data_IF_267819674492
#
_entry.id   IF_267819674492
#
_cell.length_a   1.000
_cell.length_b   1.000
_cell.length_c   1.000
_cell.angle_alpha   90.00
_cell.angle_beta   90.00
_cell.angle_gamma   90.00
#
_symmetry.space_group_name_H-M   'P 1'
#
loop_
_entity.id
_entity.type
_entity.pdbx_description
1 polymer ?
#
# COMPACT_ATOMS: atom_id res chain seq x y z
N UNK A 1 -29.94 25.50 -9.48
CA UNK A 1 -28.74 25.40 -8.64
C UNK A 1 -27.43 25.26 -10.06
N UNK A 2 -26.18 25.53 -9.80
CA UNK A 2 -25.60 25.31 -10.97
C UNK A 2 -25.44 23.87 -11.69
N UNK A 3 -25.36 23.27 -13.01
CA UNK A 3 -25.19 22.17 -13.32
C UNK A 3 -23.72 21.89 -12.98
N UNK A 4 -23.45 20.15 -13.04
CA UNK A 4 -21.93 19.51 -13.17
C UNK A 4 -21.49 19.98 -13.53
N UNK A 5 -19.97 20.02 -13.37
CA UNK A 5 -19.20 21.02 -14.26
C UNK A 5 -18.20 20.22 -13.68
N UNK A 6 -16.78 19.83 -14.42
CA UNK A 6 -15.60 19.97 -14.17
C UNK A 6 -14.65 21.12 -14.42
N UNK A 7 -13.53 21.27 -13.01
CA UNK A 7 -12.58 21.47 -13.45
C UNK A 7 -11.36 20.99 -14.01
N UNK A 8 -10.15 21.81 -13.94
CA UNK A 8 -8.81 21.54 -13.97
C UNK A 8 -8.74 20.38 -13.09
N UNK A 9 -8.84 20.85 -11.96
CA UNK A 9 -8.13 19.75 -10.58
C UNK A 9 -9.17 18.10 -10.59
N UNK A 10 -10.82 18.54 -10.49
CA UNK A 10 -11.46 17.45 -10.51
C UNK A 10 -11.46 16.63 -11.51
N UNK A 11 -10.94 17.31 -12.75
CA UNK A 11 -10.29 16.17 -14.18
C UNK A 11 -9.29 15.63 -14.07
N UNK A 12 -7.85 15.92 -13.01
CA UNK A 12 -6.97 14.96 -12.88
C UNK A 12 -7.37 14.62 -12.00
N UNK A 13 -7.87 14.61 -10.72
CA UNK A 13 -8.89 13.34 -10.00
C UNK A 13 -9.28 12.14 -10.52
N UNK A 14 -10.08 12.92 -11.03
CA UNK A 14 -11.03 11.33 -11.87
C UNK A 14 -10.32 10.67 -12.47
N UNK A 15 -8.90 11.23 -13.72
CA UNK A 15 -8.18 10.42 -14.56
C UNK A 15 -7.00 9.82 -13.36
N UNK A 16 -6.72 10.35 -11.98
CA UNK A 16 -5.78 9.51 -10.95
C UNK A 16 -6.68 8.50 -10.18
N UNK A 17 -8.26 8.46 -9.79
CA UNK A 17 -8.87 7.60 -9.73
C UNK A 17 -9.31 6.18 -10.39
N UNK A 18 -9.33 6.59 -11.99
CA UNK A 18 -9.07 5.72 -12.72
C UNK A 18 -8.11 5.07 -13.09
N UNK A 19 -7.01 5.43 -13.12
CA UNK A 19 -5.61 5.10 -12.55
C UNK A 19 -5.08 4.29 -11.97
N UNK A 20 -5.95 4.34 -10.27
CA UNK A 20 -5.76 3.80 -10.04
C UNK A 20 -6.98 2.27 -9.45
N UNK A 21 -7.75 2.37 -10.15
CA UNK A 21 -8.32 1.69 -10.08
C UNK A 21 -7.85 0.24 -11.12
N UNK A 22 -7.33 0.38 -12.31
CA UNK A 22 -6.21 -0.27 -13.09
C UNK A 22 -4.86 -0.71 -12.34
N UNK A 23 -4.57 0.14 -11.69
CA UNK A 23 -3.26 0.10 -10.94
C UNK A 23 -3.52 -1.45 -9.91
N UNK A 24 -4.72 -1.03 -8.89
CA UNK A 24 -5.19 -1.95 -7.74
C UNK A 24 -5.75 -3.76 -9.08
N UNK A 25 -6.21 -3.39 -10.05
CA UNK A 25 -6.66 -4.78 -10.42
C UNK A 25 -5.19 -5.50 -11.05
N UNK A 26 -4.24 -4.45 -11.72
CA UNK A 26 -2.84 -5.10 -12.08
C UNK A 26 -2.32 -5.85 -10.92
N UNK A 27 -2.75 -5.02 -10.12
CA UNK A 27 -1.71 -5.53 -8.02
C UNK A 27 -2.42 -6.94 -7.70
N UNK A 28 -3.73 -6.86 -8.41
CA UNK A 28 -4.75 -8.24 -7.61
C UNK A 28 -4.40 -9.50 -8.58
N UNK A 29 -4.11 -9.06 -9.68
CA UNK A 29 -4.23 -10.07 -10.86
C UNK A 29 -2.19 -10.82 -10.99
N UNK A 30 -1.24 -9.59 -10.84
CA UNK A 30 0.16 -9.64 -10.29
C UNK A 30 0.56 -10.06 -9.16
N UNK A 31 1.63 -10.92 -9.21
CA UNK A 31 2.23 -11.74 -7.77
C UNK A 31 2.03 -13.01 -8.14
N UNK A 32 3.56 -13.74 -8.04
CA UNK A 32 3.37 -14.95 -7.95
C UNK A 32 3.99 -15.25 -6.88
N UNK A 33 4.82 -14.29 -6.32
CA UNK A 33 5.04 -14.63 -4.78
C UNK A 33 4.46 -14.04 -3.85
N UNK A 34 4.45 -13.88 -2.56
CA UNK A 34 3.70 -13.36 -1.46
C UNK A 34 2.50 -12.18 -2.39
N UNK A 35 1.31 -13.10 -2.51
CA UNK A 35 0.19 -12.92 -2.95
C UNK A 35 -0.81 -11.90 -2.06
N UNK A 36 -0.79 -12.53 -0.93
CA UNK A 36 -1.19 -11.77 0.23
C UNK A 36 -1.04 -10.16 0.47
N UNK A 37 0.72 -9.80 0.63
CA UNK A 37 1.28 -8.78 0.63
C UNK A 37 0.61 -7.65 -0.66
N UNK A 38 0.32 -8.04 -1.77
CA UNK A 38 0.43 -7.39 -2.92
C UNK A 38 -1.52 -7.05 -3.15
N UNK A 39 -2.39 -8.09 -2.74
CA UNK A 39 -3.64 -7.75 -2.47
C UNK A 39 -4.17 -6.74 -1.38
N UNK A 40 -2.97 -6.73 -0.31
CA UNK A 40 -3.19 -5.80 0.50
C UNK A 40 -2.97 -4.01 0.08
N UNK A 41 -2.09 -4.38 -0.38
CA UNK A 41 -1.46 -2.79 -1.39
C UNK A 41 -2.34 -2.47 -2.24
N UNK A 42 -3.29 -3.68 -3.34
CA UNK A 42 -4.27 -3.46 -4.27
C UNK A 42 -5.72 -2.96 -3.81
N UNK A 43 -5.78 -3.67 -2.23
CA UNK A 43 -6.80 -2.90 -1.61
C UNK A 43 -6.90 -1.52 -0.85
N UNK A 44 -5.82 -1.34 -0.22
CA UNK A 44 -5.38 0.21 -0.47
C UNK A 44 -5.43 1.42 -1.42
N UNK A 45 -4.57 0.83 -2.43
CA UNK A 45 -5.13 1.53 -3.83
C UNK A 45 -6.63 1.56 -4.00
N UNK A 46 -7.22 0.58 -4.07
CA UNK A 46 -8.44 0.44 -4.56
C UNK A 46 -9.53 1.24 -3.77
N UNK A 47 -9.24 1.22 -2.53
CA UNK A 47 -10.17 2.58 -1.60
C UNK A 47 -9.99 3.69 -1.64
N UNK A 48 -8.63 4.10 -1.69
CA UNK A 48 -8.33 5.58 -2.36
C UNK A 48 -8.76 5.86 -3.64
N UNK A 49 -9.08 5.09 -4.71
CA UNK A 49 -9.47 5.50 -5.83
C UNK A 49 -10.87 5.43 -5.44
N UNK A 50 -11.40 4.85 -5.02
CA UNK A 50 -13.03 4.77 -4.76
C UNK A 50 -13.34 6.15 -4.08
N UNK A 51 -12.60 6.63 -3.24
CA UNK A 51 -12.63 7.70 -2.11
C UNK A 51 -12.67 9.18 -3.39
N UNK A 52 -11.32 8.86 -3.80
CA UNK A 52 -11.21 10.23 -4.38
C UNK A 52 -12.14 10.31 -5.91
N UNK A 53 -13.15 9.04 -6.39
CA UNK A 53 -13.61 8.97 -7.23
C UNK A 53 -15.57 9.55 -6.40
N UNK A 54 -15.29 9.52 -5.64
CA UNK A 54 -17.09 9.89 -4.63
C UNK A 54 -16.39 11.41 -4.85
N UNK A 55 -15.13 11.90 -4.34
CA UNK A 55 -14.90 13.09 -3.92
C UNK A 55 -14.92 14.05 -5.63
N UNK A 56 -14.58 13.43 -6.80
CA UNK A 56 -14.92 14.00 -7.68
C UNK A 56 -16.58 14.21 -7.99
N UNK A 57 -17.19 13.16 -7.76
CA UNK A 57 -18.26 13.64 -7.92
C UNK A 57 -19.71 14.30 -6.97
N UNK A 58 -18.75 14.39 -5.58
CA UNK A 58 -18.90 15.49 -4.97
C UNK A 58 -18.84 16.95 -5.44
N UNK A 59 -17.35 17.10 -5.76
CA UNK A 59 -17.22 18.82 -6.19
C UNK A 59 -17.70 19.01 -7.41
N UNK A 60 -17.92 18.14 -8.15
CA UNK A 60 -18.54 18.40 -9.75
C UNK A 60 -20.23 18.24 -9.46
N UNK A 61 -20.63 18.18 -8.57
CA UNK A 61 -21.96 18.05 -8.46
C UNK A 61 -22.88 17.24 -8.92
N UNK A 62 -21.74 15.76 -9.73
CA UNK A 62 -22.91 14.34 -9.95
C UNK A 62 -23.36 13.77 -8.62
N UNK A 63 -22.85 13.89 -7.59
CA UNK A 63 -23.22 13.25 -6.55
C UNK A 63 -25.24 13.21 -6.27
N UNK A 64 -25.00 14.58 -6.70
CA UNK A 64 -26.72 14.97 -7.04
C UNK A 64 -27.47 14.12 -7.67
N UNK A 65 -27.20 13.83 -8.75
CA UNK A 65 -27.94 12.94 -9.67
C UNK A 65 -27.04 11.31 -9.78
N UNK A 66 -26.01 11.09 -8.31
CA UNK A 66 -26.13 9.42 -7.57
C UNK A 66 -25.89 9.79 -6.53
N UNK A 67 -27.19 10.29 -5.77
CA UNK A 67 -27.05 10.25 -4.09
C UNK A 67 -26.53 8.93 -3.68
N UNK A 68 -26.51 7.78 -4.23
CA UNK A 68 -26.03 6.74 -3.47
C UNK A 68 -24.83 6.40 -3.09
N UNK A 69 -23.52 7.20 -3.79
CA UNK A 69 -22.43 7.79 -3.67
C UNK A 69 -22.48 8.13 -2.57
N UNK A 70 -23.32 9.42 -1.98
CA UNK A 70 -22.91 10.10 -0.85
C UNK A 70 -22.55 8.96 0.65
N UNK A 71 -21.35 9.86 1.20
CA UNK A 71 -20.70 9.57 2.28
C UNK A 71 -20.35 7.79 2.08
N UNK A 72 -20.00 7.44 0.71
CA UNK A 72 -20.05 5.58 0.93
C UNK A 72 -18.78 5.40 1.54
N UNK A 73 -17.53 5.98 0.90
CA UNK A 73 -16.13 6.24 1.50
C UNK A 73 -15.95 6.64 2.59
N UNK A 74 -16.62 7.58 3.62
CA UNK A 74 -16.46 8.08 4.45
C UNK A 74 -15.51 7.16 5.57
N UNK A 75 -16.22 6.21 5.75
CA UNK A 75 -15.40 5.14 6.79
C UNK A 75 -13.99 4.25 6.34
N UNK A 76 -13.86 4.44 5.20
CA UNK A 76 -12.39 3.86 4.71
C UNK A 76 -11.08 4.30 5.53
N UNK A 77 -11.24 5.31 6.23
CA UNK A 77 -10.20 5.64 6.78
C UNK A 77 -9.95 4.73 8.00
N UNK A 78 -10.68 4.35 8.33
CA UNK A 78 -10.44 3.13 9.58
C UNK A 78 -10.33 1.77 8.65
N UNK A 79 -9.49 1.44 7.92
CA UNK A 79 -9.12 0.62 7.14
C UNK A 79 -7.56 0.74 6.90
N UNK A 80 -7.53 2.24 6.23
CA UNK A 80 -6.24 2.27 5.30
C UNK A 80 -4.92 2.11 6.71
N UNK A 81 -5.11 2.21 7.93
CA UNK A 81 -3.71 1.71 9.10
C UNK A 81 -3.79 0.72 8.86
N UNK A 82 -5.17 0.02 9.04
CA UNK A 82 -5.12 -2.01 8.79
C UNK A 82 -4.50 -2.70 7.81
N UNK A 83 -4.93 -1.97 6.98
CA UNK A 83 -4.93 -2.48 5.91
C UNK A 83 -2.92 -2.32 5.80
N UNK A 84 -1.75 -1.26 5.52
CA UNK A 84 -0.90 -1.11 6.12
C UNK A 84 -0.29 -1.83 7.28
N UNK A 85 -0.88 -1.98 8.09
CA UNK A 85 0.05 -2.76 9.46
C UNK A 85 0.02 -4.35 9.07
N UNK A 86 -1.50 -4.90 8.19
CA UNK A 86 -1.06 -6.34 7.82
C UNK A 86 -0.28 -6.36 6.59
N UNK A 87 -0.61 -5.40 5.74
CA UNK A 87 0.78 -5.29 4.42
C UNK A 87 2.58 -5.58 5.02
N UNK A 88 2.64 -4.73 6.22
CA UNK A 88 3.97 -4.70 7.35
C UNK A 88 4.25 -6.08 7.89
N UNK A 89 2.97 -6.40 8.52
CA UNK A 89 3.24 -7.88 8.82
C UNK A 89 3.49 -8.71 8.10
N UNK A 90 3.11 -9.03 6.64
CA UNK A 90 3.23 -10.26 5.02
C UNK A 90 4.56 -9.52 4.91
N UNK A 91 5.00 -8.42 5.21
CA UNK A 91 6.14 -8.52 4.58
C UNK A 91 7.09 -8.26 5.32
N UNK A 92 7.21 -8.05 6.60
CA UNK A 92 8.45 -8.26 7.81
C UNK A 92 8.67 -9.74 8.21
N UNK A 93 6.88 -10.15 8.47
CA UNK A 93 6.72 -11.23 9.27
C UNK A 93 7.01 -12.89 9.03
N UNK A 94 6.82 -13.86 9.90
CA UNK A 94 6.61 -15.05 9.32
C UNK A 94 5.32 -15.84 9.81
N UNK A 95 4.60 -14.82 10.65
CA UNK A 95 3.66 -15.03 11.29
C UNK A 95 2.37 -15.49 10.63
N UNK A 96 1.61 -15.82 10.39
CA UNK A 96 0.36 -16.40 9.84
C UNK A 96 -1.17 -15.13 9.95
N UNK A 97 -1.95 -15.02 9.23
CA UNK A 97 -3.55 -14.22 9.87
C UNK A 97 -3.74 -15.09 10.83
N UNK A 98 -4.00 -14.71 12.08
CA UNK A 98 -4.86 -15.21 13.47
C UNK A 98 -6.09 -15.14 13.58
N UNK A 99 -7.30 -15.64 14.03
CA UNK A 99 -8.62 -15.45 14.34
C UNK A 99 -8.48 -14.07 15.27
N UNK A 100 -7.61 -13.42 15.84
CA UNK A 100 -8.08 -12.23 16.62
C UNK A 100 -7.09 -11.15 15.98
N UNK A 101 -7.09 -11.45 14.66
CA UNK A 101 -6.31 -10.52 13.56
C UNK A 101 -7.55 -9.56 13.02
N UNK A 102 -8.93 -10.80 13.26
CA UNK A 102 -10.60 -9.70 13.09
C UNK A 102 -10.60 -8.46 13.46
N UNK A 103 -10.64 -8.52 14.53
CA UNK A 103 -10.54 -7.78 15.62
C UNK A 103 -10.14 -6.23 15.28
N UNK A 104 -9.51 -6.23 14.38
CA UNK A 104 -8.70 -4.86 14.09
C UNK A 104 -9.82 -4.24 12.46
N UNK A 105 -11.14 -4.73 12.16
CA UNK A 105 -12.12 -4.48 11.00
C UNK A 105 -13.12 -4.23 12.14
N UNK A 106 -12.98 -4.31 13.60
CA UNK A 106 -14.21 -4.24 14.17
C UNK A 106 -14.62 -2.62 14.57
N UNK A 107 -13.64 -1.57 14.30
CA UNK A 107 -14.24 -0.25 14.18
C UNK A 107 -14.77 0.15 13.25
N UNK A 108 -14.54 -0.37 11.49
CA UNK A 108 -14.86 0.24 10.55
C UNK A 108 -16.65 -0.70 10.53
N UNK A 109 -16.79 -1.87 10.94
CA UNK A 109 -17.88 -2.51 10.79
C UNK A 109 -18.52 -1.57 12.21
N UNK A 110 -18.41 -1.16 13.01
CA UNK A 110 -19.23 -0.34 14.32
C UNK A 110 -19.73 0.92 13.36
N UNK A 111 -18.83 1.61 12.58
CA UNK A 111 -19.11 3.04 12.13
C UNK A 111 -20.01 3.29 10.95
N UNK A 112 -19.67 1.61 10.38
CA UNK A 112 -20.40 1.88 9.10
C UNK A 112 -21.95 1.26 9.62
N UNK A 113 -22.27 0.63 10.51
CA UNK A 113 -23.64 0.16 11.21
C UNK A 113 -24.14 1.33 11.75
N UNK A 114 -23.28 2.51 12.48
CA UNK A 114 -23.34 3.81 12.37
C UNK A 114 -24.32 4.79 11.53
N UNK A 115 -23.80 4.51 10.16
CA UNK A 115 -23.90 5.15 9.13
C UNK A 115 -25.37 4.62 8.52
N UNK A 116 -25.85 3.46 8.55
CA UNK A 116 -26.65 2.67 7.29
C UNK A 116 -27.46 3.35 7.61
N UNK A 117 -28.75 4.03 8.29
CA UNK A 117 -29.69 5.21 7.83
C UNK A 117 -29.02 6.21 7.36
N UNK A 118 -27.93 6.64 6.83
CA UNK A 118 -27.81 7.76 5.91
C UNK A 118 -27.42 6.84 4.22
N UNK A 119 -26.93 5.73 4.53
CA UNK A 119 -26.00 5.38 3.63
C UNK A 119 -27.31 4.99 2.58
N UNK A 120 -28.64 3.98 3.26
CA UNK A 120 -29.86 3.32 3.00
C UNK A 120 -31.30 4.62 2.78
N UNK A 121 -30.62 5.85 2.67
CA UNK A 121 -31.74 6.89 2.76
C UNK A 121 -32.39 6.74 1.10
N UNK A 122 -33.29 7.38 0.90
CA UNK A 122 -33.64 7.77 -0.47
C UNK A 122 -32.76 8.67 -1.08
N UNK A 123 -33.06 8.58 -2.73
CA UNK A 123 -32.96 9.62 -3.22
C UNK A 123 -32.90 11.33 -2.81
N UNK A 124 -34.56 11.37 -2.93
CA UNK A 124 -35.27 12.76 -2.02
C UNK A 124 -34.44 13.38 -1.01
N UNK A 125 -34.38 11.95 0.37
CA UNK A 125 -33.42 12.64 1.57
C UNK A 125 -32.19 13.10 1.50
N UNK A 126 -31.30 12.59 0.45
CA UNK A 126 -30.18 12.74 0.24
C UNK A 126 -30.07 13.98 -0.84
N UNK A 127 -30.72 14.20 -1.58
CA UNK A 127 -30.74 15.64 -2.20
C UNK A 127 -31.26 16.66 -1.31
N UNK A 128 -32.23 16.22 -0.39
CA UNK A 128 -32.46 17.55 0.00
C UNK A 128 -31.01 17.74 1.49
N UNK A 129 -30.23 16.65 2.02
CA UNK A 129 -29.25 17.16 2.58
C UNK A 129 -28.52 17.97 2.18
N UNK A 130 -28.27 17.35 0.54
CA UNK A 130 -27.04 18.51 -0.50
C UNK A 130 -27.37 19.67 -0.83
N UNK A 131 -28.63 19.81 -0.70
CA UNK A 131 -29.74 21.51 -0.52
C UNK A 131 -29.25 22.18 0.50
N UNK A 132 -28.98 21.47 1.97
CA UNK A 132 -28.94 22.46 2.89
C UNK A 132 -30.64 21.64 3.79
N UNK A 133 -31.28 21.58 2.89
CA UNK A 133 -32.65 21.03 3.75
C UNK A 133 -32.70 19.99 4.83
N UNK A 134 -33.67 20.34 5.72
CA UNK A 134 -33.89 19.27 6.84
C UNK A 134 -34.30 18.02 6.36
N UNK A 135 -33.87 16.73 6.69
CA UNK A 135 -34.69 15.67 6.44
C UNK A 135 -34.25 14.62 6.95
N UNK A 136 -35.55 13.58 7.22
CA UNK A 136 -35.02 12.51 8.42
C UNK A 136 -34.14 11.94 7.16
N UNK A 137 -33.30 10.65 8.50
CA UNK A 137 -33.61 9.60 7.05
C UNK A 137 -34.35 8.51 6.50
N UNK A 138 -34.34 7.56 5.69
CA UNK A 138 -35.43 6.95 5.67
C UNK A 138 -36.20 5.46 6.15
N UNK A 139 -34.59 5.24 7.23
CA UNK A 139 -34.72 3.95 7.92
C UNK A 139 -35.21 4.35 9.50
N UNK A 140 -34.12 4.65 9.90
CA UNK A 140 -34.37 5.32 11.52
C UNK A 140 -33.41 6.60 11.61
N UNK A 141 -33.31 7.06 13.26
CA UNK A 141 -32.40 8.19 13.37
C UNK A 141 -32.00 7.47 14.58
N UNK A 142 -30.37 8.11 15.01
CA UNK A 142 -29.82 7.76 16.16
C UNK A 142 -30.50 8.95 17.32
N UNK A 143 -30.82 8.80 18.47
CA UNK A 143 -31.28 9.78 19.60
C UNK A 143 -30.22 10.38 19.83
N UNK A 144 -30.17 12.03 20.28
CA UNK A 144 -29.44 12.46 20.65
C UNK A 144 -28.96 12.60 22.05
N UNK A 145 -27.02 12.28 22.35
CA UNK A 145 -26.58 13.29 21.41
C UNK A 145 -26.02 12.41 20.49
N UNK A 146 -26.22 11.27 20.22
CA UNK A 146 -25.20 10.13 19.21
C UNK A 146 -25.48 11.00 17.84
N UNK A 147 -26.48 11.58 17.78
CA UNK A 147 -26.91 12.52 16.04
C UNK A 147 -25.94 13.73 16.27
N UNK A 148 -24.84 13.10 15.29
CA UNK A 148 -23.83 13.81 14.76
C UNK A 148 -22.80 13.45 14.06
N UNK A 149 -22.41 14.39 12.82
CA UNK A 149 -21.50 13.55 11.77
C UNK A 149 -20.03 14.39 12.38
N UNK A 150 -20.16 15.16 12.71
CA UNK A 150 -18.75 16.22 12.96
C UNK A 150 -17.93 15.59 14.13
N UNK A 151 -18.10 14.79 15.05
CA UNK A 151 -17.62 14.41 16.34
C UNK A 151 -16.88 12.90 15.66
N UNK A 152 -17.51 12.26 14.36
CA UNK A 152 -17.27 10.64 14.15
C UNK A 152 -15.30 10.63 13.08
N UNK A 153 -14.97 11.97 13.16
CA UNK A 153 -13.89 12.30 12.47
C UNK A 153 -12.68 12.19 13.17
N UNK A 154 -12.73 12.30 14.19
CA UNK A 154 -11.99 12.41 15.57
C UNK A 154 -11.36 11.14 16.14
N UNK A 155 -11.98 10.14 16.11
CA UNK A 155 -11.89 8.42 16.06
C UNK A 155 -10.87 8.19 15.00
N UNK A 156 -11.85 8.16 13.73
CA UNK A 156 -11.15 7.63 12.70
C UNK A 156 -9.52 8.35 12.67
N UNK A 157 -9.57 9.84 13.34
CA UNK A 157 -8.08 10.34 13.24
C UNK A 157 -7.15 9.62 14.00
N UNK A 158 -7.36 9.59 15.55
CA UNK A 158 -6.73 8.84 16.38
C UNK A 158 -6.56 7.14 16.10
N UNK A 159 -7.47 6.76 15.94
CA UNK A 159 -6.86 5.38 15.43
C UNK A 159 -6.06 5.41 13.56
N UNK A 160 -6.18 6.21 12.80
CA UNK A 160 -5.17 6.47 12.15
C UNK A 160 -3.72 6.16 12.42
N UNK A 161 -3.72 7.25 13.41
CA UNK A 161 -2.48 7.75 14.49
C UNK A 161 -1.86 6.65 14.81
N UNK A 162 -2.79 5.93 15.73
CA UNK A 162 -2.43 4.77 16.28
C UNK A 162 -2.07 3.74 16.04
N UNK A 163 -2.41 3.41 14.31
CA UNK A 163 -1.80 2.14 13.42
C UNK A 163 -0.30 2.92 12.88
N UNK A 164 -0.29 4.38 12.58
CA UNK A 164 0.82 4.63 12.04
C UNK A 164 2.01 4.25 13.06
N UNK A 165 1.73 4.98 14.33
CA UNK A 165 2.22 4.76 15.24
C UNK A 165 2.80 3.04 16.03
N UNK A 166 1.68 2.13 15.85
CA UNK A 166 2.38 0.57 15.86
C UNK A 166 3.06 0.53 14.95
N UNK A 167 2.83 0.89 13.28
CA UNK A 167 3.85 0.40 12.39
C UNK A 167 4.86 0.45 12.61
N UNK A 168 4.93 2.20 12.64
CA UNK A 168 6.46 2.50 13.42
C UNK A 168 7.38 2.29 14.02
N UNK A 169 6.79 2.19 15.26
CA UNK A 169 7.43 1.04 16.54
C UNK A 169 6.95 -0.44 16.01
N UNK A 170 6.70 -1.13 15.09
CA UNK A 170 7.26 -2.33 15.01
C UNK A 170 7.54 -3.20 14.21
N UNK A 171 7.98 -1.99 13.02
CA UNK A 171 8.37 -2.34 12.00
C UNK A 171 9.64 -1.54 11.39
N UNK A 172 10.21 -0.58 12.02
CA UNK A 172 10.97 0.60 11.89
C UNK A 172 12.36 -0.71 11.74
N UNK A 173 12.67 -1.28 12.69
CA UNK A 173 13.89 -2.33 12.89
C UNK A 173 13.85 -3.36 12.47
N UNK A 174 13.04 -3.80 11.74
CA UNK A 174 12.83 -5.07 10.93
C UNK A 174 13.38 -4.05 9.58
N UNK A 175 13.18 -2.76 8.78
CA UNK A 175 13.23 -2.21 7.79
C UNK A 175 14.14 -1.89 7.46
N UNK A 176 15.78 -1.65 8.48
CA UNK A 176 16.78 -1.15 8.34
C UNK A 176 17.88 -2.65 7.96
N UNK A 177 17.32 -4.03 7.71
CA UNK A 177 17.79 -4.95 7.17
C UNK A 177 18.73 -4.44 5.82
N UNK A 178 17.51 -3.98 4.77
CA UNK A 178 17.85 -3.85 3.35
C UNK A 178 17.94 -2.49 3.26
N UNK A 179 18.57 -1.61 2.45
CA UNK A 179 18.54 0.05 1.92
C UNK A 179 17.28 -0.02 1.41
N UNK A 180 16.73 -0.68 0.48
CA UNK A 180 15.43 -0.74 -0.58
C UNK A 180 14.22 -0.85 0.33
N UNK A 181 14.30 -1.83 0.82
CA UNK A 181 13.23 -1.83 2.05
C UNK A 181 12.89 -0.91 3.01
N UNK A 182 14.15 -0.10 3.25
CA UNK A 182 14.36 0.82 4.49
C UNK A 182 13.27 2.02 3.61
N UNK A 183 14.02 2.56 2.18
CA UNK A 183 13.74 3.18 1.58
C UNK A 183 12.01 3.21 1.57
N UNK A 184 11.38 2.19 0.65
CA UNK A 184 10.24 1.24 0.67
C UNK A 184 8.90 1.60 2.10
N UNK A 185 9.63 1.10 3.03
CA UNK A 185 8.98 1.49 4.63
C UNK A 185 8.84 2.74 4.61
N UNK A 186 9.93 3.86 4.48
CA UNK A 186 9.94 5.28 4.84
C UNK A 186 8.86 5.76 3.92
N UNK A 187 8.75 5.56 2.68
CA UNK A 187 7.99 6.31 1.41
C UNK A 187 6.62 6.03 2.10
N UNK A 188 6.03 4.63 1.92
CA UNK A 188 5.01 4.22 2.45
C UNK A 188 4.08 4.78 3.83
N UNK A 189 5.18 4.84 4.62
CA UNK A 189 4.86 5.36 6.11
C UNK A 189 4.95 6.89 5.81
N UNK A 190 5.51 7.61 5.52
CA UNK A 190 5.51 9.08 4.69
C UNK A 190 4.41 9.65 4.38
N UNK A 191 4.10 8.79 3.03
CA UNK A 191 2.67 9.20 2.20
C UNK A 191 1.53 8.68 3.22
N UNK A 192 1.43 7.57 3.90
CA UNK A 192 0.15 7.61 5.02
C UNK A 192 0.15 8.79 6.13
N UNK A 193 1.20 9.35 6.66
CA UNK A 193 1.89 10.56 7.65
C UNK A 193 0.94 11.42 6.75
N UNK A 194 1.32 12.08 5.39
CA UNK A 194 0.93 12.57 4.70
C UNK A 194 -0.40 13.07 4.59
N UNK A 195 -1.14 11.74 4.31
CA UNK A 195 -2.85 11.01 4.30
C UNK A 195 -3.33 11.91 5.20
N UNK A 196 -2.44 11.29 6.83
CA UNK A 196 -3.04 11.37 7.98
C UNK A 196 -3.08 13.21 8.37
N UNK A 197 -2.01 13.95 7.70
CA UNK A 197 -1.79 15.59 8.30
C UNK A 197 -3.10 16.29 7.24
N UNK A 198 -3.30 15.39 5.42
CA UNK A 198 -3.65 16.02 5.14
C UNK A 198 -5.68 16.27 5.29
N UNK A 199 -5.70 15.32 6.08
CA UNK A 199 -7.16 14.96 6.53
C UNK A 199 -7.51 15.34 7.76
N UNK A 200 -6.29 15.60 8.87
CA UNK A 200 -6.78 15.87 10.03
C UNK A 200 -6.93 17.64 9.55
N UNK A 201 -5.67 18.23 8.86
CA UNK A 201 -5.81 19.68 8.43
C UNK A 201 -7.05 20.33 8.14
N UNK A 202 -8.06 19.25 7.16
CA UNK A 202 -9.26 19.78 7.12
C UNK A 202 -10.12 19.68 7.88
N UNK A 203 -10.54 18.94 8.97
CA UNK A 203 -11.31 18.98 10.22
C UNK A 203 -10.87 20.37 11.36
N UNK A 204 -9.80 20.65 11.05
CA UNK A 204 -9.32 21.52 11.81
C UNK A 204 -9.79 22.71 11.13
N UNK A 205 -9.12 23.43 10.01
CA UNK A 205 -9.02 24.25 9.51
C UNK A 205 -10.91 25.09 9.55
N UNK A 206 -11.57 24.08 9.18
CA UNK A 206 -12.93 24.39 8.54
C UNK A 206 -13.63 24.68 9.44
N UNK A 207 -12.91 25.14 10.74
CA UNK A 207 -13.33 26.23 12.11
C UNK A 207 -13.22 26.98 11.95
N UNK A 208 -12.21 27.68 11.41
CA UNK A 208 -11.84 29.03 10.92
C UNK A 208 -12.37 29.79 9.91
N UNK A 209 -12.87 31.09 9.93
CA UNK A 209 -13.40 31.69 9.07
C UNK A 209 -12.60 32.02 7.90
N UNK A 210 -11.28 32.28 7.95
CA UNK A 210 -10.59 31.90 6.95
C UNK A 210 -10.07 30.62 5.92
N UNK A 211 -10.92 29.93 6.23
CA UNK A 211 -11.12 28.47 5.31
C UNK A 211 -11.52 28.12 3.94
N UNK A 212 -10.96 28.58 3.08
CA UNK A 212 -11.71 28.27 2.10
C UNK A 212 -11.84 26.92 1.47
N UNK A 213 -12.91 25.98 1.11
CA UNK A 213 -13.69 25.09 0.79
C UNK A 213 -12.59 24.63 -0.09
N UNK A 214 -12.08 24.79 -1.17
CA UNK A 214 -11.49 24.42 -2.23
C UNK A 214 -9.95 23.59 -1.60
N UNK A 215 -9.48 24.68 -0.63
CA UNK A 215 -8.47 23.80 0.60
C UNK A 215 -8.69 22.08 0.86
N UNK A 216 -10.02 21.44 0.47
CA UNK A 216 -10.00 19.71 1.02
C UNK A 216 -9.31 19.31 -0.49
N UNK A 217 -9.04 19.80 -1.44
CA UNK A 217 -8.61 18.91 -2.57
C UNK A 217 -6.91 19.18 -1.73
N UNK A 218 -6.44 18.77 -0.64
CA UNK A 218 -5.29 18.29 0.29
C UNK A 218 -5.33 17.06 0.14
N UNK A 219 -6.37 16.53 0.67
CA UNK A 219 -7.02 15.24 0.41
C UNK A 219 -6.68 14.20 -0.47
N UNK A 220 -7.27 14.89 -1.51
CA UNK A 220 -7.25 14.41 -2.87
C UNK A 220 -5.98 14.31 -3.46
N UNK A 221 -5.18 15.53 -3.36
CA UNK A 221 -4.09 15.33 -3.22
C UNK A 221 -2.73 14.33 -2.59
N UNK A 222 -2.90 14.37 -1.56
CA UNK A 222 -2.37 12.71 -0.51
C UNK A 222 -2.53 11.87 -1.65
N UNK A 223 -3.78 11.33 -1.63
CA UNK A 223 -4.40 10.31 -2.02
C UNK A 223 -3.72 9.58 -3.80
N UNK A 224 -4.15 11.01 -4.48
CA UNK A 224 -3.59 11.08 -5.76
C UNK A 224 -1.96 10.78 -5.83
N UNK A 225 -1.37 11.32 -5.09
CA UNK A 225 -0.01 11.17 -5.01
C UNK A 225 0.48 9.77 -4.53
N UNK A 226 -0.33 9.24 -3.80
CA UNK A 226 0.14 7.76 -3.20
C UNK A 226 -0.02 6.95 -3.99
N UNK A 227 -1.21 6.99 -4.95
CA UNK A 227 -1.26 6.32 -6.19
C UNK A 227 -0.31 6.39 -7.18
N UNK A 228 -0.29 7.38 -7.59
CA UNK A 228 0.78 7.42 -8.65
C UNK A 228 2.07 7.08 -8.02
N UNK A 229 2.64 7.41 -7.16
CA UNK A 229 3.84 6.61 -6.16
C UNK A 229 3.76 5.40 -6.14
N UNK A 230 2.78 4.99 -5.90
CA UNK A 230 2.56 2.95 -5.94
C UNK A 230 3.23 2.67 -7.23
N UNK A 231 2.36 3.21 -8.19
CA UNK A 231 2.08 3.08 -9.91
C UNK A 231 3.46 2.87 -10.47
N UNK A 232 4.25 4.32 -10.16
CA UNK A 232 5.67 4.56 -10.53
C UNK A 232 7.13 3.54 -9.76
N UNK A 233 6.35 3.40 -8.50
CA UNK A 233 7.38 2.26 -8.04
C UNK A 233 7.49 0.97 -8.23
N UNK A 234 6.45 0.88 -8.72
CA UNK A 234 6.07 -0.81 -8.93
C UNK A 234 6.37 -0.90 -10.30
N UNK A 235 6.60 -0.09 -11.32
CA UNK A 235 7.06 0.16 -12.48
C UNK A 235 8.12 0.25 -12.60
N UNK A 236 9.13 1.12 -11.84
CA UNK A 236 10.65 1.16 -11.60
C UNK A 236 10.92 -0.15 -10.96
N UNK A 237 10.20 -0.86 -10.55
CA UNK A 237 10.76 -1.89 -9.13
C UNK A 237 10.30 -3.11 -9.74
N UNK A 238 10.47 -3.75 -10.78
CA UNK A 238 9.05 -4.56 -11.41
C UNK A 238 9.88 -6.17 -10.53
N UNK A 239 11.39 -5.82 -9.83
CA UNK A 239 11.47 -6.88 -8.60
C UNK A 239 10.59 -7.15 -7.37
N UNK A 240 10.43 -5.75 -7.27
CA UNK A 240 8.85 -5.70 -5.83
C UNK A 240 7.91 -6.30 -5.79
N UNK A 241 7.66 -6.20 -7.38
CA UNK A 241 6.15 -6.62 -7.95
C UNK A 241 6.06 -8.32 -8.35
N UNK A 242 6.95 -8.82 -8.91
CA UNK A 242 7.41 -9.95 -9.59
C UNK A 242 7.89 -11.13 -8.92
N UNK A 243 8.45 -10.50 -7.53
CA UNK A 243 8.92 -11.33 -6.29
C UNK A 243 10.18 -11.25 -5.97
N UNK A 244 10.05 -9.93 -5.68
CA UNK A 244 11.10 -9.73 -4.36
C UNK A 244 10.55 -9.63 -3.21
N UNK A 245 10.68 -10.86 -3.06
CA UNK A 245 10.70 -11.54 -1.43
C UNK A 245 11.30 -10.39 -0.48
N UNK A 246 10.85 -9.51 -0.23
CA UNK A 246 11.47 -8.54 0.82
C UNK A 246 11.53 -9.90 1.86
N UNK A 247 10.68 -10.85 2.19
CA UNK A 247 10.91 -12.30 3.09
C UNK A 247 12.40 -12.53 2.83
N UNK A 248 12.70 -13.05 1.63
CA UNK A 248 14.60 -13.09 1.56
C UNK A 248 15.15 -11.88 1.69
N UNK A 249 15.23 -10.66 1.54
CA UNK A 249 16.00 -10.13 2.22
C UNK A 249 15.71 -9.43 3.69
N UNK A 250 14.77 -10.17 4.50
CA UNK A 250 14.62 -10.34 5.71
C UNK A 250 15.28 -11.48 6.22
N UNK A 251 14.53 -12.87 5.60
CA UNK A 251 15.47 -13.72 6.05
C UNK A 251 16.61 -14.13 5.69
N UNK A 252 17.71 -13.95 4.72
CA UNK A 252 19.02 -13.91 4.84
C UNK A 252 19.41 -13.30 6.22
N UNK A 253 19.91 -14.00 7.44
CA UNK A 253 20.81 -13.26 8.53
C UNK A 253 21.58 -12.28 7.99
N UNK A 254 21.61 -11.00 8.54
CA UNK A 254 23.22 -9.55 8.02
C UNK A 254 24.25 -10.53 8.55
N UNK A 255 24.83 -11.71 7.82
CA UNK A 255 26.47 -11.96 7.27
C UNK A 255 26.32 -12.38 5.88
N UNK A 256 26.63 -10.98 5.70
CA UNK A 256 27.63 -10.63 4.75
C UNK A 256 27.51 -9.02 4.93
N UNK A 257 27.93 -8.10 5.60
CA UNK A 257 28.12 -6.93 5.19
C UNK A 257 29.70 -6.96 5.09
N UNK A 258 30.27 -6.67 3.75
CA UNK A 258 30.91 -5.63 2.79
C UNK A 258 32.40 -6.01 3.84
N UNK A 259 32.96 -7.15 3.51
CA UNK A 259 34.32 -7.55 4.07
C UNK A 259 34.48 -9.17 2.53
N UNK A 260 35.73 -8.62 2.12
CA UNK A 260 35.88 -9.64 1.33
C UNK A 260 35.29 -10.89 1.49
N UNK A 261 34.92 -11.84 0.55
CA UNK A 261 34.49 -12.84 0.59
C UNK A 261 35.54 -13.80 1.96
N UNK A 262 35.24 -14.29 2.88
CA UNK A 262 36.15 -15.04 3.72
C UNK A 262 36.63 -16.01 3.03
N UNK A 263 37.75 -16.07 3.30
CA UNK A 263 38.55 -17.53 2.45
C UNK A 263 37.74 -18.76 2.39
N UNK A 264 37.34 -19.18 3.75
CA UNK A 264 35.91 -20.18 3.94
C UNK A 264 35.13 -19.76 3.44
N UNK A 265 34.36 -19.20 2.78
CA UNK A 265 33.80 -19.17 2.27
C UNK A 265 33.43 -19.73 0.96
N UNK A 266 34.95 -18.53 0.20
CA UNK A 266 35.22 -18.71 -1.14
C UNK A 266 35.17 -20.10 -1.49
N UNK A 267 35.96 -20.98 -0.63
CA UNK A 267 36.35 -22.80 -0.43
C UNK A 267 35.56 -23.36 -0.77
N UNK A 268 33.94 -22.79 0.19
CA UNK A 268 33.13 -23.56 0.45
C UNK A 268 31.92 -23.62 -1.19
N UNK A 269 31.95 -21.98 -1.96
CA UNK A 269 31.19 -21.84 -3.12
C UNK A 269 32.40 -22.54 -4.44
N UNK A 270 33.34 -22.54 -4.31
CA UNK A 270 34.17 -23.59 -5.10
C UNK A 270 33.91 -25.12 -4.88
N UNK A 271 34.37 -25.70 -3.59
CA UNK A 271 33.50 -26.95 -3.22
C UNK A 271 32.07 -27.13 -3.92
N UNK A 272 31.24 -26.57 -3.81
CA UNK A 272 29.95 -26.88 -4.35
C UNK A 272 29.67 -26.61 -5.80
N UNK A 273 30.41 -25.72 -6.51
CA UNK A 273 31.04 -25.38 -8.00
C UNK A 273 31.19 -26.85 -8.41
N UNK A 274 32.28 -26.82 -7.66
CA UNK A 274 32.93 -28.82 -8.50
C UNK A 274 32.07 -29.52 -8.31
N UNK A 275 31.51 -29.83 -6.95
CA UNK A 275 29.99 -30.54 -7.00
C UNK A 275 29.02 -31.27 -7.90
N UNK A 276 28.83 -29.17 -7.98
CA UNK A 276 27.50 -29.29 -9.25
C UNK A 276 27.95 -29.69 -10.49
N UNK A 277 29.45 -29.26 -10.70
CA UNK A 277 29.61 -29.44 -12.56
C UNK A 277 29.45 -31.30 -12.38
N UNK A 278 29.93 -31.75 -11.35
CA UNK A 278 30.19 -32.85 -11.69
C UNK A 278 29.18 -34.09 -11.56
N UNK A 279 28.07 -33.44 -10.75
CA UNK A 279 27.17 -34.46 -9.87
C UNK A 279 25.67 -34.09 -11.72
N UNK A 280 25.64 -32.50 -11.87
CA UNK A 280 24.74 -32.37 -12.86
C UNK A 280 25.23 -32.78 -14.27
N UNK A 281 26.76 -32.61 -14.36
CA UNK A 281 27.70 -32.38 -15.51
C UNK A 281 27.64 -31.81 -16.48
N UNK A 282 27.24 -30.44 -15.40
CA UNK A 282 27.43 -29.01 -16.50
C UNK A 282 28.34 -28.46 -17.56
N UNK A 283 29.20 -29.47 -17.42
CA UNK A 283 30.08 -29.18 -18.14
C UNK A 283 29.90 -29.41 -19.70
N UNK A 284 28.56 -30.61 -19.67
CA UNK A 284 28.50 -30.75 -20.78
C UNK A 284 26.93 -29.97 -21.71
N UNK A 285 27.15 -28.74 -20.97
CA UNK A 285 25.74 -28.08 -21.82
C UNK A 285 26.43 -27.03 -22.37
N UNK A 286 25.90 -27.15 -23.38
CA UNK A 286 26.68 -25.85 -24.28
C UNK A 286 25.64 -24.55 -24.43
N UNK A 287 25.00 -24.66 -23.61
CA UNK A 287 24.21 -23.35 -23.19
C UNK A 287 24.93 -22.67 -22.14
N UNK A 288 25.31 -23.59 -21.33
CA UNK A 288 26.46 -22.80 -19.57
C UNK A 288 26.45 -21.55 -19.62
N UNK A 289 25.86 -20.61 -19.28
CA UNK A 289 25.84 -19.76 -18.22
C UNK A 289 26.07 -19.20 -17.00
N UNK A 290 26.91 -18.59 -16.93
CA UNK A 290 27.69 -17.90 -15.53
C UNK A 290 25.95 -17.66 -14.43
N UNK A 291 24.83 -17.25 -15.17
CA UNK A 291 23.42 -17.36 -14.14
C UNK A 291 23.07 -18.72 -13.49
N UNK A 292 22.97 -19.55 -14.48
CA UNK A 292 22.55 -20.85 -14.63
C UNK A 292 23.28 -21.92 -13.58
N UNK A 293 24.88 -21.32 -13.53
CA UNK A 293 25.59 -22.02 -12.52
C UNK A 293 25.37 -21.27 -11.09
N UNK A 294 25.27 -20.05 -10.96
CA UNK A 294 25.21 -19.38 -9.60
C UNK A 294 23.61 -19.95 -8.79
N UNK A 295 22.88 -19.99 -10.14
CA UNK A 295 20.93 -20.99 -9.44
C UNK A 295 21.55 -22.44 -9.21
N UNK A 296 22.50 -22.89 -9.61
CA UNK A 296 22.54 -24.16 -9.14
C UNK A 296 23.10 -24.79 -8.18
N UNK A 297 23.60 -23.16 -7.40
CA UNK A 297 24.35 -23.83 -6.41
C UNK A 297 23.67 -22.79 -5.03
N UNK A 298 22.76 -21.75 -5.79
CA UNK A 298 21.91 -20.95 -4.68
C UNK A 298 23.01 -19.73 -4.76
N UNK A 299 23.41 -19.41 -5.46
CA UNK A 299 24.84 -18.02 -5.23
C UNK A 299 24.38 -17.16 -6.50
N UNK A 300 24.54 -15.69 -6.24
CA UNK A 300 24.67 -14.93 -7.38
C UNK A 300 25.73 -14.37 -8.42
N UNK A 301 25.16 -14.70 -9.30
CA UNK A 301 26.48 -14.25 -10.50
C UNK A 301 27.63 -13.54 -10.35
N UNK A 302 27.70 -12.45 -9.35
CA UNK A 302 28.38 -11.36 -9.29
C UNK A 302 29.13 -12.18 -7.55
N UNK A 303 28.55 -13.07 -6.98
CA UNK A 303 29.78 -13.43 -5.67
C UNK A 303 30.26 -15.03 -6.82
N UNK A 304 29.68 -15.90 -7.47
CA UNK A 304 30.37 -16.43 -8.12
C UNK A 304 31.32 -16.16 -9.26
N UNK A 305 31.33 -15.21 -10.15
CA UNK A 305 32.33 -14.79 -10.91
C UNK A 305 33.65 -14.40 -9.72
N UNK A 306 33.28 -13.76 -8.70
CA UNK A 306 34.15 -13.54 -7.93
C UNK A 306 34.96 -14.70 -7.52
N UNK A 307 34.72 -14.83 -7.27
CA UNK A 307 34.98 -16.68 -6.44
C UNK A 307 35.94 -16.83 -7.50
N UNK A 308 35.22 -17.56 -8.47
CA UNK A 308 36.06 -18.07 -10.12
C UNK A 308 37.28 -17.08 -10.04
N UNK A 309 37.05 -15.74 -10.13
CA UNK A 309 38.06 -15.36 -10.72
C UNK A 309 39.67 -14.94 -9.16
N UNK A 310 38.85 -14.96 -8.33
CA UNK A 310 39.74 -14.66 -7.01
C UNK A 310 40.80 -15.97 -6.59
N UNK A 311 40.02 -17.34 -6.66
CA UNK A 311 40.36 -18.71 -6.39
C UNK A 311 40.99 -19.79 -7.16
N UNK A 312 40.44 -19.17 -8.59
CA UNK A 312 40.60 -20.23 -9.98
C UNK A 312 41.86 -19.83 -10.66
N UNK A 313 41.52 -18.58 -10.50
CA UNK A 313 42.49 -17.63 -11.75
C UNK A 313 42.36 -18.00 -12.57
N UNK A 314 41.08 -18.09 -13.08
CA UNK A 314 40.84 -18.76 -14.73
C UNK A 314 39.38 -17.88 -15.00
N UNK A 315 38.60 -17.34 -16.31
CA UNK A 315 37.84 -16.81 -17.15
C UNK A 315 36.50 -18.55 -16.15
N UNK A 316 35.54 -17.96 -16.31
CA UNK A 316 34.10 -19.15 -16.51
C UNK A 316 34.32 -19.63 -17.83
N UNK A 317 34.75 -19.48 -18.80
CA UNK A 317 34.96 -19.90 -20.29
C UNK A 317 35.95 -21.07 -20.06
N UNK A 318 36.49 -21.15 -19.01
CA UNK A 318 37.63 -21.87 -18.73
C UNK A 318 37.53 -23.02 -17.37
N UNK A 319 35.91 -23.15 -17.47
CA UNK A 319 35.79 -24.21 -16.56
C UNK A 319 34.88 -24.93 -16.68
#
# INVERSE_FOLDING_TARGET
MNQPSFDTWTSVFLFASVQGLFVSIVLFITGKENKVANRLLASLIFLFSVTLFEYVLYWTRYLYYWPHFLQLTENFPLLFGVILFFYFKCVFGTQAFVKKDWWHLLPFVLFTVYQFPILFSSSEVKQAWMEGKQAFPSLFMWPEPMRGWNWLAWPRIAHMIFYYCLIWFTFKSHSTSNPEVRTWFKWLTGLFLAFIISYTSYFVLVRFPFFSVEWDYMISFSMMFTIFFIAWFGYLQPKVFSGFSLVESVQLPVKYKTSALSPDVSNEIVSLLDSAMMEKKLYQDPEIRLEKLADAIGTTRHYLSQVINDRKGMSFLNI
#
